data_IF_697024853726
#
_entry.id   IF_697024853726
#
_cell.length_a   1.000
_cell.length_b   1.000
_cell.length_c   1.000
_cell.angle_alpha   90.00
_cell.angle_beta   90.00
_cell.angle_gamma   90.00
#
_symmetry.space_group_name_H-M   'P 1'
#
loop_
_entity.id
_entity.type
_entity.pdbx_description
1 polymer ?
#
# COMPACT_ATOMS: atom_id res chain seq x y z
N UNK A 1 -45.27 21.52 31.98
CA UNK A 1 -43.78 21.13 31.82
C UNK A 1 -43.71 21.18 30.56
N UNK A 2 -42.27 21.40 30.47
CA UNK A 2 -41.61 21.73 29.08
C UNK A 2 -41.61 20.72 28.18
N UNK A 3 -42.05 20.56 27.00
CA UNK A 3 -41.86 19.75 25.71
C UNK A 3 -40.78 20.09 25.41
N UNK A 4 -39.60 18.83 25.42
CA UNK A 4 -38.42 18.93 24.13
C UNK A 4 -37.99 17.91 23.97
N UNK A 5 -38.88 18.81 22.62
CA UNK A 5 -38.11 18.16 21.49
C UNK A 5 -36.45 18.13 21.03
N UNK A 6 -36.24 17.80 20.79
CA UNK A 6 -34.89 17.21 19.49
C UNK A 6 -34.12 15.75 19.71
N UNK A 7 -34.71 15.13 18.99
CA UNK A 7 -33.38 14.55 17.80
C UNK A 7 -32.31 14.62 18.09
N UNK A 8 -31.15 14.05 18.57
CA UNK A 8 -30.15 13.46 18.53
C UNK A 8 -29.94 12.30 17.96
N UNK A 9 -29.55 12.74 16.78
CA UNK A 9 -29.23 11.83 15.60
C UNK A 9 -28.04 11.24 16.14
N UNK A 10 -28.16 9.74 16.54
CA UNK A 10 -26.75 9.06 17.27
C UNK A 10 -26.25 8.45 15.46
N UNK A 11 -26.22 9.28 14.59
CA UNK A 11 -25.10 8.96 13.21
C UNK A 11 -24.13 9.31 13.45
N UNK A 12 -23.40 8.46 14.67
CA UNK A 12 -22.02 8.04 14.46
C UNK A 12 -21.63 7.44 13.44
N UNK A 13 -20.84 8.52 12.42
CA UNK A 13 -19.79 8.14 11.02
C UNK A 13 -19.28 6.75 11.06
N UNK A 14 -19.85 5.82 10.29
CA UNK A 14 -18.93 4.92 9.77
C UNK A 14 -18.19 4.91 9.05
N UNK A 15 -16.96 4.90 9.56
CA UNK A 15 -15.64 5.22 9.00
C UNK A 15 -15.71 4.33 8.17
N UNK A 16 -15.46 4.70 6.87
CA UNK A 16 -15.92 3.65 5.68
C UNK A 16 -13.92 3.57 5.48
N UNK A 17 -13.29 3.11 5.75
CA UNK A 17 -11.71 2.53 5.27
C UNK A 17 -12.08 2.13 3.81
N UNK A 18 -13.65 1.73 3.47
CA UNK A 18 -13.35 0.80 2.13
C UNK A 18 -13.28 1.67 0.69
N UNK A 19 -13.11 2.49 0.41
CA UNK A 19 -12.55 3.19 -1.32
C UNK A 19 -11.36 3.51 -1.29
N UNK A 20 -10.43 3.37 -0.47
CA UNK A 20 -8.94 3.49 -1.13
C UNK A 20 -8.27 1.52 -0.82
N UNK A 21 -8.86 0.74 -0.61
CA UNK A 21 -8.73 -0.26 -1.14
C UNK A 21 -8.30 -1.48 -2.40
N UNK A 22 -9.40 -1.06 -3.09
CA UNK A 22 -9.01 -1.13 -4.63
C UNK A 22 -8.14 -0.39 -5.32
N UNK A 23 -8.14 0.96 -5.25
CA UNK A 23 -6.70 1.80 -6.25
C UNK A 23 -5.24 1.18 -5.45
N UNK A 24 -5.44 1.10 -3.73
CA UNK A 24 -4.23 0.36 -3.18
C UNK A 24 -3.77 -0.95 -3.76
N UNK A 25 -4.90 -1.55 -3.91
CA UNK A 25 -4.61 -3.00 -4.33
C UNK A 25 -3.36 -3.16 -5.49
N UNK A 26 -3.94 -2.25 -6.35
CA UNK A 26 -3.26 -2.11 -7.98
C UNK A 26 -2.33 -0.94 -7.83
N UNK A 27 -2.40 -0.37 -6.96
CA UNK A 27 -0.92 0.55 -6.81
C UNK A 27 0.21 -0.38 -6.24
N UNK A 28 0.07 -1.36 -5.05
CA UNK A 28 0.73 -2.07 -4.59
C UNK A 28 1.31 -3.35 -5.78
N UNK A 29 0.87 -3.57 -6.49
CA UNK A 29 0.98 -4.31 -7.23
C UNK A 29 1.58 -3.28 -8.43
N UNK A 30 1.84 -2.44 -8.88
CA UNK A 30 2.56 -1.88 -9.92
C UNK A 30 3.45 -1.71 -9.31
N UNK A 31 4.14 -1.12 -7.81
CA UNK A 31 5.21 -0.47 -7.44
C UNK A 31 5.71 -2.21 -7.34
N UNK A 32 4.91 -3.03 -6.80
CA UNK A 32 5.63 -4.39 -6.43
C UNK A 32 6.37 -4.97 -7.89
N UNK A 33 5.87 -4.72 -8.86
CA UNK A 33 6.50 -5.32 -10.89
C UNK A 33 7.64 -4.37 -10.52
N UNK A 34 7.46 -2.97 -10.07
CA UNK A 34 8.88 -2.86 -10.46
C UNK A 34 9.99 -2.64 -9.59
N UNK A 35 9.76 -3.29 -8.29
CA UNK A 35 10.40 -3.38 -7.39
C UNK A 35 11.13 -5.04 -8.06
N UNK A 36 10.27 -5.91 -8.30
CA UNK A 36 10.65 -7.22 -8.27
C UNK A 36 11.53 -6.88 -9.93
N UNK A 37 11.62 -6.38 -10.67
CA UNK A 37 12.14 -6.12 -11.80
C UNK A 37 13.34 -5.18 -11.84
N UNK A 38 13.33 -4.36 -10.75
CA UNK A 38 15.13 -3.66 -10.40
C UNK A 38 15.27 -3.07 -9.55
N UNK A 39 15.07 -3.49 -8.24
CA UNK A 39 15.29 -3.58 -7.37
C UNK A 39 15.92 -5.45 -6.74
N UNK A 40 17.00 -5.39 -6.99
CA UNK A 40 17.47 -7.12 -6.82
C UNK A 40 18.93 -6.79 -6.17
N UNK A 41 19.88 -7.05 -5.49
CA UNK A 41 20.99 -7.50 -5.51
C UNK A 41 21.76 -9.17 -6.30
N UNK A 42 22.68 -8.58 -7.23
CA UNK A 42 23.30 -9.69 -8.03
C UNK A 42 23.61 -10.74 -6.72
N UNK A 43 22.44 -11.77 -6.57
CA UNK A 43 22.58 -12.97 -5.81
C UNK A 43 24.02 -13.94 -6.74
N UNK A 44 24.26 -15.00 -5.85
CA UNK A 44 25.73 -15.89 -6.07
C UNK A 44 25.96 -16.32 -8.03
N UNK A 45 25.06 -16.76 -8.47
CA UNK A 45 24.94 -16.83 -9.90
C UNK A 45 24.49 -15.46 -10.78
N UNK A 46 24.76 -14.08 -10.24
CA UNK A 46 24.84 -12.88 -11.11
C UNK A 46 23.27 -12.66 -11.34
N UNK A 47 22.10 -13.31 -11.04
CA UNK A 47 20.83 -13.20 -11.09
C UNK A 47 20.38 -11.69 -10.37
N UNK A 48 19.52 -11.11 -10.80
CA UNK A 48 19.01 -9.96 -9.67
C UNK A 48 18.07 -10.76 -8.93
N UNK A 49 18.07 -10.99 -7.52
CA UNK A 49 17.46 -11.40 -6.71
C UNK A 49 16.75 -10.24 -5.94
N UNK A 50 15.54 -10.11 -5.69
CA UNK A 50 14.68 -9.48 -4.85
C UNK A 50 15.61 -9.38 -3.34
N UNK A 51 15.19 -8.81 -2.34
CA UNK A 51 15.87 -8.97 -1.14
C UNK A 51 14.36 -9.52 -0.18
N UNK A 52 15.06 -10.08 0.54
CA UNK A 52 13.99 -10.26 1.87
C UNK A 52 12.70 -9.13 2.40
N UNK A 53 13.13 -8.33 2.33
CA UNK A 53 12.49 -7.01 2.50
C UNK A 53 11.60 -6.45 1.70
N UNK A 54 11.95 -6.84 0.39
CA UNK A 54 11.49 -6.35 -0.77
C UNK A 54 9.95 -7.53 -1.27
N UNK A 55 10.56 -8.58 -0.94
CA UNK A 55 9.61 -9.75 -0.96
C UNK A 55 8.75 -9.78 0.41
N UNK A 56 8.76 -9.49 1.27
CA UNK A 56 7.64 -9.07 2.75
C UNK A 56 6.87 -7.97 2.57
N UNK A 57 7.40 -6.48 1.89
CA UNK A 57 6.24 -5.76 1.36
C UNK A 57 5.61 -6.22 0.16
N UNK A 58 6.14 -7.25 -0.52
CA UNK A 58 5.04 -7.35 -1.33
C UNK A 58 3.57 -8.92 -1.15
N UNK A 59 4.73 -9.26 -0.22
CA UNK A 59 3.51 -10.35 0.60
C UNK A 59 2.55 -9.65 1.42
N UNK A 60 2.89 -7.99 2.36
CA UNK A 60 1.35 -7.35 2.60
C UNK A 60 0.81 -6.41 1.67
N UNK A 61 1.28 -6.43 0.53
CA UNK A 61 0.06 -5.85 -0.39
C UNK A 61 -0.87 -7.35 -0.48
N UNK A 62 -0.15 -8.12 -0.61
CA UNK A 62 -0.98 -9.51 -1.55
C UNK A 62 -1.84 -9.77 -0.25
N UNK A 63 -1.55 -9.81 1.11
CA UNK A 63 -2.01 -10.02 2.38
C UNK A 63 -3.60 -8.91 2.62
N UNK A 64 -3.52 -7.76 1.79
CA UNK A 64 -4.36 -6.78 2.11
C UNK A 64 -3.68 -5.61 2.66
N UNK A 65 -2.42 -5.85 3.56
CA UNK A 65 -1.45 -4.80 4.25
C UNK A 65 -1.30 -4.16 3.60
N UNK A 66 -1.98 -3.47 2.76
CA UNK A 66 -1.19 -2.57 1.18
C UNK A 66 -0.53 -1.31 1.79
N UNK A 67 -1.38 -0.64 2.42
CA UNK A 67 -1.08 0.51 3.15
C UNK A 67 0.45 0.21 3.68
N UNK A 68 1.13 -0.66 4.28
CA UNK A 68 2.12 -0.83 4.93
C UNK A 68 3.40 -1.34 3.57
N UNK A 69 3.10 -2.35 2.96
CA UNK A 69 3.37 -2.73 1.72
C UNK A 69 3.52 -1.34 0.51
N UNK A 70 2.73 -0.68 0.27
CA UNK A 70 3.28 0.59 -0.65
C UNK A 70 4.02 1.55 0.17
N UNK A 71 3.90 1.67 1.47
CA UNK A 71 5.06 2.17 2.28
C UNK A 71 6.23 2.55 1.98
N UNK A 72 6.28 1.11 2.45
CA UNK A 72 7.95 0.32 2.45
C UNK A 72 8.36 0.28 0.45
N UNK A 73 7.47 -0.11 -0.32
CA UNK A 73 8.28 -0.19 -1.58
C UNK A 73 8.11 1.66 -2.24
N UNK A 74 7.00 2.15 -1.85
CA UNK A 74 7.62 4.15 -2.20
C UNK A 74 9.18 4.10 -2.08
N UNK A 75 9.07 4.38 -0.48
CA UNK A 75 10.00 5.09 0.11
C UNK A 75 12.13 4.27 -0.83
N UNK A 76 11.66 2.60 -0.92
CA UNK A 76 12.42 2.12 -1.34
C UNK A 76 13.07 2.41 -2.53
N UNK A 77 11.91 2.23 -3.51
CA UNK A 77 12.06 3.22 -5.25
C UNK A 77 12.43 4.38 -5.26
N UNK A 78 12.15 5.37 -4.27
CA UNK A 78 12.25 6.88 -4.44
C UNK A 78 13.97 7.10 -3.85
N UNK A 79 14.25 6.13 -2.94
CA UNK A 79 15.70 6.13 -2.49
C UNK A 79 16.75 5.97 -3.29
N UNK A 80 16.02 4.53 -4.22
CA UNK A 80 17.03 4.28 -5.38
C UNK A 80 16.86 5.02 -6.58
N UNK A 81 16.08 6.18 -6.62
CA UNK A 81 16.21 6.94 -7.88
C UNK A 81 14.88 6.40 -8.76
N UNK A 82 14.06 5.82 -8.42
CA UNK A 82 12.82 5.40 -9.80
C UNK A 82 12.02 6.31 -9.57
N UNK A 83 11.39 7.10 -10.80
CA UNK A 83 10.34 7.66 -10.95
C UNK A 83 8.76 6.37 -10.57
N UNK A 84 8.10 6.78 -9.40
CA UNK A 84 7.02 6.13 -8.59
C UNK A 84 5.54 6.25 -10.07
N UNK A 85 5.14 5.16 -10.24
CA UNK A 85 3.90 5.03 -10.63
C UNK A 85 2.43 5.54 -10.24
N UNK A 86 1.77 6.64 -10.96
CA UNK A 86 0.56 7.31 -10.44
C UNK A 86 0.04 6.69 -9.74
N UNK A 87 -0.75 7.48 -8.49
CA UNK A 87 -2.01 6.52 -7.61
C UNK A 87 -3.00 6.93 -8.81
N UNK A 88 -3.81 6.16 -8.92
CA UNK A 88 -5.38 6.69 -9.79
C UNK A 88 -6.56 7.05 -8.95
#
# INVERSE_FOLDING_TARGET
MKTKLALLALAGLLALPGLAHADDASYCEALGALALRYMGSAGGEGHLAPDITTLNALRDCRSGNTAAGIAFLEKKLRAAGFTLPKRD
#
